data_IF_564805599735
#
_entry.id   IF_564805599735
#
_cell.length_a   1.000
_cell.length_b   1.000
_cell.length_c   1.000
_cell.angle_alpha   90.00
_cell.angle_beta   90.00
_cell.angle_gamma   90.00
#
_symmetry.space_group_name_H-M   'P 1'
#
loop_
_entity.id
_entity.type
_entity.pdbx_description
1 polymer ?
#
# COMPACT_ATOMS: atom_id res chain seq x y z
N UNK A 1 -3.63 29.60 1.37
CA UNK A 1 -3.85 27.85 1.75
C UNK A 1 -3.10 27.61 1.70
N UNK A 2 -3.28 26.47 3.19
CA UNK A 2 -2.19 25.29 3.20
C UNK A 2 -1.04 24.91 2.24
N UNK A 3 0.18 24.99 2.53
CA UNK A 3 1.47 24.38 1.57
C UNK A 3 0.88 23.11 1.57
N UNK A 4 1.11 22.19 2.62
CA UNK A 4 0.53 20.69 2.17
C UNK A 4 -0.45 20.80 1.45
N UNK A 5 -1.49 21.49 1.38
CA UNK A 5 -2.57 20.67 1.23
C UNK A 5 -2.45 21.30 -0.69
N UNK A 6 -1.83 22.05 -0.73
CA UNK A 6 -1.41 22.19 -2.26
C UNK A 6 -0.54 21.12 -2.89
N UNK A 7 0.47 20.61 -2.24
CA UNK A 7 1.32 19.48 -2.56
C UNK A 7 0.41 18.33 -2.47
N UNK A 8 -0.42 17.98 -1.64
CA UNK A 8 -0.85 16.95 -1.98
C UNK A 8 -2.22 16.77 -2.34
N UNK A 9 -3.02 17.71 -3.15
CA UNK A 9 -3.76 17.93 -4.54
C UNK A 9 -2.90 17.57 -5.55
N UNK A 10 -1.70 18.30 -5.93
CA UNK A 10 -0.34 18.25 -6.58
C UNK A 10 -0.27 16.66 -7.25
N UNK A 11 0.21 15.93 -6.24
CA UNK A 11 0.69 14.90 -6.30
C UNK A 11 -0.32 13.28 -6.49
N UNK A 12 -1.79 13.87 -5.77
CA UNK A 12 -2.90 13.05 -6.22
C UNK A 12 -2.97 13.62 -8.12
N UNK A 13 -2.97 14.40 -7.99
CA UNK A 13 -3.11 14.87 -9.20
C UNK A 13 -1.91 14.27 -10.67
N UNK A 14 -1.09 14.00 -9.75
CA UNK A 14 0.20 13.47 -10.62
C UNK A 14 0.16 12.00 -11.02
N UNK A 15 -0.07 11.34 -9.64
CA UNK A 15 -0.37 9.83 -9.81
C UNK A 15 -1.56 9.53 -11.03
N UNK A 16 -2.80 10.36 -11.10
CA UNK A 16 -4.07 10.02 -11.42
C UNK A 16 -3.98 11.07 -12.91
N UNK A 17 -2.75 11.10 -13.33
CA UNK A 17 -2.61 12.34 -14.72
C UNK A 17 -2.93 11.26 -16.23
N UNK A 18 -3.26 9.92 -16.06
CA UNK A 18 -3.76 8.95 -17.27
C UNK A 18 -4.92 9.43 -17.48
N UNK A 19 -6.02 9.12 -16.30
CA UNK A 19 -7.68 9.65 -16.06
C UNK A 19 -7.94 10.75 -15.49
N UNK A 20 -6.86 11.88 -16.54
CA UNK A 20 -7.60 13.25 -16.12
C UNK A 20 -8.52 13.70 -16.00
N UNK A 21 -9.67 13.44 -17.15
CA UNK A 21 -10.94 14.33 -17.33
C UNK A 21 -11.99 13.55 -16.70
N UNK A 22 -11.78 12.27 -16.06
CA UNK A 22 -12.49 11.16 -15.21
C UNK A 22 -12.40 10.92 -13.89
N UNK A 23 -11.50 11.69 -13.58
CA UNK A 23 -11.13 11.49 -12.03
C UNK A 23 -11.61 11.16 -10.69
N UNK A 24 -13.01 11.64 -10.80
CA UNK A 24 -13.86 11.45 -9.72
C UNK A 24 -14.80 10.25 -9.97
N UNK A 25 -14.80 9.79 -11.48
CA UNK A 25 -15.96 8.46 -11.58
C UNK A 25 -14.28 7.65 -11.49
N UNK A 26 -13.22 7.66 -11.85
CA UNK A 26 -12.45 6.49 -11.51
C UNK A 26 -12.03 6.07 -10.16
N UNK A 27 -11.97 7.31 -9.39
CA UNK A 27 -12.17 6.89 -7.72
C UNK A 27 -12.95 6.41 -7.30
N UNK A 28 -14.13 6.62 -7.51
CA UNK A 28 -15.67 6.21 -7.08
C UNK A 28 -15.78 4.43 -7.73
N UNK A 29 -15.75 4.49 -9.10
CA UNK A 29 -15.60 3.20 -10.02
C UNK A 29 -14.35 1.99 -9.12
N UNK A 30 -13.50 2.42 -8.70
CA UNK A 30 -11.89 1.62 -8.17
C UNK A 30 -12.75 1.23 -6.90
N UNK A 31 -12.65 2.13 -6.12
CA UNK A 31 -13.37 2.08 -5.00
C UNK A 31 -14.45 1.62 -4.31
N UNK A 32 -15.17 1.80 -5.63
CA UNK A 32 -16.61 0.82 -4.78
C UNK A 32 -16.61 -0.70 -5.19
N UNK A 33 -15.85 -0.94 -6.29
CA UNK A 33 -15.24 -2.11 -6.91
C UNK A 33 -14.09 -2.62 -5.47
N UNK A 34 -13.18 -2.23 -5.24
CA UNK A 34 -12.77 -2.68 -3.96
C UNK A 34 -13.32 -3.26 -2.73
N UNK A 35 -14.26 -2.14 -2.37
CA UNK A 35 -14.76 -2.34 -1.21
C UNK A 35 -16.39 -3.33 -1.40
N UNK A 36 -16.34 -3.71 -2.86
CA UNK A 36 -17.30 -5.12 -3.03
C UNK A 36 -16.27 -6.37 -2.84
N UNK A 37 -15.53 -5.82 -3.65
CA UNK A 37 -14.14 -7.05 -3.46
C UNK A 37 -13.87 -7.16 -1.81
N UNK A 38 -13.68 -6.57 -1.08
CA UNK A 38 -12.63 -6.33 0.52
C UNK A 38 -14.39 -7.57 1.44
N UNK A 39 -15.31 -6.89 0.79
CA UNK A 39 -16.54 -6.90 2.18
C UNK A 39 -17.26 -8.58 1.62
N UNK A 40 -17.16 -8.63 0.28
CA UNK A 40 -17.87 -9.42 -0.34
C UNK A 40 -17.82 -10.38 -1.29
N UNK A 41 -16.57 -10.41 -2.05
CA UNK A 41 -16.25 -11.42 -2.84
C UNK A 41 -15.29 -12.13 -2.40
N UNK A 42 -14.44 -11.17 -1.39
CA UNK A 42 -13.47 -11.67 -1.25
C UNK A 42 -13.22 -12.88 -0.17
N UNK A 43 -13.65 -12.76 1.36
CA UNK A 43 -14.22 -13.81 2.15
C UNK A 43 -14.83 -14.91 1.50
N UNK A 44 -15.90 -14.86 1.05
CA UNK A 44 -17.27 -15.89 0.01
C UNK A 44 -15.69 -16.95 -0.95
N UNK A 45 -14.81 -16.19 -1.77
CA UNK A 45 -14.17 -16.72 -2.61
C UNK A 45 -12.82 -17.24 -1.64
N UNK A 46 -12.83 -16.97 -0.85
CA UNK A 46 -11.18 -17.36 -0.09
C UNK A 46 -11.62 -18.32 0.87
N UNK A 47 -12.87 -18.66 1.04
CA UNK A 47 -13.33 -19.63 2.16
C UNK A 47 -14.10 -21.20 1.09
N UNK A 48 -14.19 -20.51 0.25
CA UNK A 48 -14.88 -21.68 -0.67
C UNK A 48 -13.60 -22.39 -1.37
N UNK A 49 -12.00 -22.10 -1.32
CA UNK A 49 -11.25 -22.15 -2.39
C UNK A 49 -10.05 -22.67 -1.21
N UNK A 50 -9.61 -22.15 -0.08
CA UNK A 50 -8.78 -22.25 0.44
C UNK A 50 -8.79 -23.69 1.78
N UNK A 51 -9.88 -24.28 1.58
CA UNK A 51 -10.17 -25.27 2.51
C UNK A 51 -9.99 -26.76 1.74
N UNK A 52 -10.60 -25.98 0.25
CA UNK A 52 -10.03 -27.82 -0.75
C UNK A 52 -8.07 -27.39 -0.81
N UNK A 53 -7.85 -26.43 -1.57
CA UNK A 53 -6.42 -25.80 -1.57
C UNK A 53 -5.34 -26.91 -0.09
N UNK A 54 -5.96 -26.21 1.04
CA UNK A 54 -5.34 -26.74 2.44
C UNK A 54 -5.87 -28.64 2.52
N UNK A 55 -6.79 -28.88 2.06
CA UNK A 55 -6.69 -30.34 2.24
C UNK A 55 -6.19 -31.14 1.13
N UNK A 56 -5.63 -30.51 -0.10
CA UNK A 56 -5.07 -31.38 -1.03
C UNK A 56 -3.23 -30.99 -0.72
N UNK A 57 -3.02 -30.16 0.13
CA UNK A 57 -1.32 -29.93 0.50
C UNK A 57 -1.42 -30.20 2.01
N UNK A 58 -2.27 -31.17 3.18
CA UNK A 58 -1.98 -31.78 4.16
C UNK A 58 -1.32 -32.85 4.74
N UNK A 59 -0.84 -33.19 3.84
CA UNK A 59 0.15 -34.40 3.57
C UNK A 59 1.72 -34.08 4.44
N UNK A 60 1.90 -32.47 3.56
CA UNK A 60 2.83 -32.13 3.29
C UNK A 60 3.17 -30.72 4.45
N UNK A 61 1.89 -30.01 4.40
CA UNK A 61 1.34 -29.00 5.47
C UNK A 61 2.33 -28.19 6.62
N UNK A 62 2.32 -29.25 7.48
CA UNK A 62 3.26 -28.62 8.88
C UNK A 62 4.50 -28.21 8.56
N UNK A 63 5.04 -29.02 7.62
CA UNK A 63 6.67 -28.28 7.28
C UNK A 63 6.73 -27.08 6.25
N UNK A 64 5.93 -27.20 5.16
CA UNK A 64 6.19 -26.14 4.48
C UNK A 64 5.33 -25.11 5.25
N UNK A 65 4.40 -24.91 5.34
CA UNK A 65 3.37 -23.69 5.93
C UNK A 65 4.60 -22.88 7.45
N UNK A 66 5.02 -23.96 8.00
CA UNK A 66 6.18 -23.75 8.86
C UNK A 66 7.63 -22.42 8.12
N UNK A 67 7.92 -23.05 6.89
CA UNK A 67 8.90 -22.65 6.28
C UNK A 67 8.52 -21.45 5.38
N UNK A 68 7.39 -21.52 4.91
CA UNK A 68 6.68 -20.48 4.36
C UNK A 68 6.20 -18.98 5.32
N UNK A 69 6.03 -19.40 5.94
CA UNK A 69 5.92 -18.32 7.81
C UNK A 69 6.87 -17.93 8.20
N UNK A 70 8.31 -18.40 8.28
CA UNK A 70 9.64 -18.25 8.37
C UNK A 70 10.10 -17.47 7.46
N UNK A 71 10.44 -17.76 6.00
CA UNK A 71 10.61 -17.18 5.36
C UNK A 71 10.24 -15.36 5.18
N UNK A 72 8.38 -16.27 5.42
CA UNK A 72 7.84 -14.77 5.07
C UNK A 72 8.66 -13.97 5.96
N UNK A 73 8.54 -13.72 7.43
CA UNK A 73 8.54 -13.06 8.74
C UNK A 73 10.16 -12.71 8.16
N UNK A 74 10.98 -13.84 7.62
CA UNK A 74 12.36 -13.21 7.55
C UNK A 74 12.99 -11.97 6.62
N UNK A 75 11.68 -12.53 5.66
CA UNK A 75 11.48 -11.33 4.69
C UNK A 75 11.12 -9.79 4.60
N UNK A 76 10.08 -9.93 5.82
CA UNK A 76 9.57 -8.93 6.21
C UNK A 76 11.00 -8.22 7.21
N UNK A 77 11.33 -8.54 7.78
CA UNK A 77 12.40 -8.40 8.95
C UNK A 77 13.14 -7.35 7.87
N UNK A 78 13.69 -8.28 7.21
CA UNK A 78 15.22 -7.99 6.43
C UNK A 78 14.65 -6.91 5.49
N UNK A 79 13.13 -6.28 5.20
CA UNK A 79 12.64 -5.68 4.61
C UNK A 79 12.85 -3.81 5.81
N UNK A 80 12.12 -4.15 6.57
CA UNK A 80 11.79 -3.32 7.67
C UNK A 80 13.15 -2.85 8.27
N UNK A 81 14.50 -3.32 8.17
CA UNK A 81 16.02 -2.78 8.14
C UNK A 81 16.75 -2.35 7.20
N UNK A 82 16.20 -3.03 5.86
CA UNK A 82 16.67 -2.23 4.57
C UNK A 82 16.22 -1.01 4.06
N UNK A 83 14.65 -1.06 4.19
CA UNK A 83 13.66 -0.01 3.83
C UNK A 83 14.01 1.55 4.30
N UNK A 84 14.56 1.79 5.58
CA UNK A 84 14.83 3.17 6.26
C UNK A 84 16.40 3.23 5.97
N UNK A 85 17.35 1.75 5.77
CA UNK A 85 18.38 2.60 5.18
C UNK A 85 18.62 3.16 4.31
N UNK A 86 17.60 2.25 3.17
CA UNK A 86 17.45 2.83 1.80
C UNK A 86 17.11 3.88 1.90
N UNK A 87 15.86 4.13 2.63
CA UNK A 87 15.71 6.05 3.03
C UNK A 87 16.42 7.01 3.48
N UNK A 88 17.20 6.58 4.72
CA UNK A 88 18.90 7.13 4.77
C UNK A 88 19.66 7.49 3.90
N UNK A 89 20.14 6.72 3.24
CA UNK A 89 20.55 6.99 1.95
C UNK A 89 20.34 7.66 0.78
N UNK A 90 18.98 7.38 0.56
CA UNK A 90 18.63 8.00 -0.47
C UNK A 90 17.98 9.78 0.02
N UNK A 91 17.39 10.02 1.20
CA UNK A 91 17.74 11.28 1.40
C UNK A 91 18.84 12.25 1.97
N UNK A 92 19.91 11.61 1.68
CA UNK A 92 21.19 11.99 1.83
C UNK A 92 21.89 12.43 -0.04
N UNK A 93 20.58 11.88 -0.95
CA UNK A 93 20.94 12.36 -2.06
C UNK A 93 20.24 13.52 -2.31
N UNK A 94 20.90 14.67 -2.12
CA UNK A 94 21.13 16.59 -3.21
C UNK A 94 20.00 16.94 -3.46
N UNK A 95 19.32 16.28 -4.24
CA UNK A 95 17.86 16.82 -4.85
C UNK A 95 16.70 17.65 -4.06
N UNK A 96 16.63 16.77 -2.78
CA UNK A 96 15.62 17.09 -1.89
C UNK A 96 16.44 18.29 -1.21
N UNK A 97 17.17 18.23 -0.78
CA UNK A 97 17.94 19.01 0.17
C UNK A 97 18.26 20.59 -0.42
N UNK A 98 18.37 20.53 -1.90
CA UNK A 98 18.61 21.88 -2.42
C UNK A 98 16.99 22.36 -2.86
N UNK A 99 15.79 21.94 -2.78
CA UNK A 99 14.65 22.24 -3.23
C UNK A 99 14.22 22.79 -2.01
N UNK A 100 14.66 22.46 -0.41
CA UNK A 100 14.16 22.62 0.88
C UNK A 100 14.91 24.02 1.32
N UNK A 101 16.14 24.35 0.70
CA UNK A 101 16.97 25.24 0.74
C UNK A 101 16.71 26.87 -0.17
N UNK A 102 16.27 26.16 -1.67
CA UNK A 102 16.15 27.15 -2.49
C UNK A 102 14.41 27.75 -2.32
N UNK A 103 13.91 26.74 -1.52
CA UNK A 103 12.48 27.46 -1.84
C UNK A 103 11.62 27.56 0.14
N UNK A 104 11.13 28.30 0.34
CA UNK A 104 10.34 28.98 1.88
C UNK A 104 9.41 27.81 2.23
N UNK A 105 9.26 26.72 1.87
CA UNK A 105 9.08 25.41 1.95
C UNK A 105 9.49 25.03 3.53
N UNK A 106 8.92 24.61 4.40
CA UNK A 106 9.03 23.81 5.69
C UNK A 106 8.95 22.26 5.36
N UNK A 107 9.78 21.40 5.60
CA UNK A 107 10.05 19.58 5.44
C UNK A 107 8.92 19.13 5.74
N UNK A 108 8.28 19.87 6.90
CA UNK A 108 7.14 19.01 7.81
C UNK A 108 5.72 18.92 6.61
N UNK A 109 5.69 20.14 5.79
CA UNK A 109 4.41 20.42 4.91
C UNK A 109 4.57 19.81 3.64
N UNK A 110 5.82 19.72 3.12
CA UNK A 110 6.34 18.22 1.77
C UNK A 110 5.79 16.98 2.32
N UNK A 111 6.61 17.03 3.62
CA UNK A 111 6.05 14.95 3.96
C UNK A 111 5.00 14.71 3.98
N UNK A 112 3.97 15.63 5.05
CA UNK A 112 3.00 15.63 5.33
C UNK A 112 1.85 15.80 4.14
N UNK A 113 2.12 16.60 2.90
CA UNK A 113 1.52 16.52 1.53
C UNK A 113 1.54 15.26 1.29
N UNK A 114 3.02 14.85 0.70
CA UNK A 114 3.06 13.91 -0.15
C UNK A 114 2.42 12.35 0.79
N UNK A 115 2.66 12.31 2.08
CA UNK A 115 2.13 11.14 2.59
C UNK A 115 0.72 11.66 2.42
N UNK A 116 -0.54 12.46 2.85
CA UNK A 116 -1.68 12.34 2.37
C UNK A 116 -1.97 12.36 0.92
N UNK A 117 -1.43 13.08 -0.02
CA UNK A 117 -1.51 12.39 -1.33
C UNK A 117 -1.17 11.62 -1.78
N UNK A 118 -0.58 10.27 -0.96
CA UNK A 118 -0.47 8.62 -1.20
C UNK A 118 -1.56 8.18 -0.51
N UNK A 119 -1.94 8.27 0.78
CA UNK A 119 -3.41 7.68 1.53
C UNK A 119 -4.35 7.32 0.65
N UNK A 120 -4.60 7.66 -0.49
CA UNK A 120 -5.81 6.93 -1.29
C UNK A 120 -5.39 5.75 -2.26
N UNK A 121 -3.93 5.47 -2.39
CA UNK A 121 -3.49 4.31 -3.18
C UNK A 121 -3.22 3.54 -1.98
N UNK A 122 -2.70 3.64 -0.92
CA UNK A 122 -2.60 3.03 0.16
C UNK A 122 -3.46 2.34 0.78
N UNK A 123 -4.69 2.66 0.89
CA UNK A 123 -6.15 2.37 1.59
C UNK A 123 -6.49 1.22 0.12
N UNK A 124 -6.53 1.69 -1.45
CA UNK A 124 -6.62 0.64 -2.24
C UNK A 124 -5.80 -0.75 -2.00
N UNK A 125 -4.92 -0.63 -1.70
CA UNK A 125 -3.87 -1.87 -1.64
C UNK A 125 -4.35 -2.69 -0.23
N UNK A 126 -4.65 -2.13 1.00
CA UNK A 126 -5.14 -2.13 2.21
C UNK A 126 -6.45 -3.33 1.53
N UNK A 127 -7.57 -2.55 1.10
CA UNK A 127 -9.26 -3.57 0.28
C UNK A 127 -8.65 -4.71 -0.40
N UNK A 128 -7.51 -4.56 -1.00
CA UNK A 128 -7.70 -5.80 -1.80
C UNK A 128 -6.67 -6.69 -0.80
N UNK A 129 -5.91 -6.88 -0.42
CA UNK A 129 -5.14 -7.72 0.55
C UNK A 129 -6.30 -8.09 2.04
N UNK A 130 -6.99 -6.90 2.70
CA UNK A 130 -7.84 -7.49 3.49
C UNK A 130 -8.35 -8.42 3.62
N UNK A 131 -9.21 -9.03 2.88
CA UNK A 131 -9.87 -10.28 2.87
C UNK A 131 -8.99 -11.33 3.19
N UNK A 132 -7.84 -11.59 2.46
CA UNK A 132 -7.27 -12.49 2.71
C UNK A 132 -6.31 -12.79 4.19
N UNK A 133 -6.29 -11.53 5.05
CA UNK A 133 -5.46 -11.25 5.75
C UNK A 133 -6.94 -11.37 7.34
N UNK A 134 -8.18 -11.24 6.87
CA UNK A 134 -9.55 -11.90 7.61
C UNK A 134 -9.62 -13.30 7.27
N UNK A 135 -9.61 -13.71 6.40
CA UNK A 135 -9.58 -15.33 6.02
C UNK A 135 -8.79 -15.97 7.05
N UNK A 136 -7.46 -15.82 6.86
CA UNK A 136 -6.75 -16.27 7.49
C UNK A 136 -6.77 -16.45 9.48
N UNK A 137 -6.94 -15.37 9.75
CA UNK A 137 -7.22 -14.96 11.12
C UNK A 137 -8.43 -15.85 11.92
N UNK A 138 -9.27 -15.53 10.84
CA UNK A 138 -10.68 -16.66 11.01
C UNK A 138 -10.17 -18.43 11.09
#
# INVERSE_FOLDING_TARGET
>A
MSLWRSIAKKEIRLKTSRFRKNRKIFFISIYSLFLFWAFYIGPNFLDAILPEILKIVSGNLASFTTLLIEYSFATLFLMYIIYPLFILFRKSQIPYKEFLISSPIEPKDVFFGEFIGRLPFYFLIILGIGPFATTLLV
#
